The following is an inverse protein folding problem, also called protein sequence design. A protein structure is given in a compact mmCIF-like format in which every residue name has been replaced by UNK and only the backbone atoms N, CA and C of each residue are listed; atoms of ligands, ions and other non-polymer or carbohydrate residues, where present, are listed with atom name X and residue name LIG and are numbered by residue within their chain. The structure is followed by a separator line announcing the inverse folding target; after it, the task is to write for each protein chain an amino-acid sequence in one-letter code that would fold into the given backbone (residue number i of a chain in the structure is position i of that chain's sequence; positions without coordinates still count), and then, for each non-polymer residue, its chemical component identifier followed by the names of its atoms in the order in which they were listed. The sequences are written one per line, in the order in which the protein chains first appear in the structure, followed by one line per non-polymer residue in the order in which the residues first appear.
data_IF_176036017591
#
_entry.id   IF_176036017591
#
_cell.length_a   1.000
_cell.length_b   1.000
_cell.length_c   1.000
_cell.angle_alpha   90.00
_cell.angle_beta   90.00
_cell.angle_gamma   90.00
#
_symmetry.space_group_name_H-M   'P 1'
#
loop_
_entity.id
_entity.type
_entity.pdbx_description
1 polymer ?
#
# COMPACT_ATOMS: atom_id res chain seq x y z
N UNK A 1 -19.59 -1.68 -7.69
CA UNK A 1 -20.96 -0.61 -9.12
C UNK A 1 -20.01 0.32 -9.49
N UNK A 2 -19.54 0.56 -10.72
CA UNK A 2 -18.98 1.60 -11.72
C UNK A 2 -19.14 2.25 -12.79
N UNK A 3 -19.87 3.19 -13.23
CA UNK A 3 -20.09 3.48 -14.57
C UNK A 3 -19.56 4.93 -15.16
N UNK A 4 -19.46 4.45 -16.20
CA UNK A 4 -18.39 5.86 -17.24
C UNK A 4 -19.23 6.88 -17.21
N UNK A 5 -20.44 6.91 -16.76
CA UNK A 5 -21.37 8.24 -16.71
C UNK A 5 -21.42 8.27 -15.49
N UNK A 6 -20.74 8.11 -14.24
CA UNK A 6 -20.54 8.73 -12.94
C UNK A 6 -18.93 9.41 -12.61
N UNK A 7 -18.26 9.26 -13.64
CA UNK A 7 -16.56 9.33 -13.73
C UNK A 7 -16.75 11.02 -13.19
N UNK A 8 -16.44 11.36 -12.46
CA UNK A 8 -15.87 12.83 -12.02
C UNK A 8 -14.98 13.33 -13.42
N UNK A 9 -15.75 14.70 -13.99
CA UNK A 9 -14.91 15.30 -15.14
C UNK A 9 -13.44 15.89 -14.83
N UNK A 10 -13.56 16.27 -13.36
CA UNK A 10 -12.60 17.07 -12.78
C UNK A 10 -12.28 16.20 -11.18
N UNK A 11 -11.30 16.40 -11.22
CA UNK A 11 -10.67 16.24 -9.30
C UNK A 11 -9.90 17.34 -8.84
N UNK A 12 -10.25 18.22 -7.68
CA UNK A 12 -9.61 19.71 -7.09
C UNK A 12 -8.54 18.39 -5.83
N UNK A 13 -7.39 18.36 -5.83
CA UNK A 13 -6.52 17.97 -4.94
C UNK A 13 -6.33 18.91 -4.16
N UNK A 14 -6.60 19.54 -3.04
CA UNK A 14 -5.53 20.71 -1.99
C UNK A 14 -5.22 19.46 -0.69
N UNK A 15 -4.12 20.03 -0.36
CA UNK A 15 -3.95 18.84 0.76
C UNK A 15 -3.88 19.55 2.09
N UNK A 16 -4.34 20.78 2.23
CA UNK A 16 -4.35 21.65 2.93
C UNK A 16 -5.75 20.91 4.17
N UNK A 17 -6.88 20.51 2.91
CA UNK A 17 -8.35 20.02 3.37
C UNK A 17 -7.98 18.77 4.22
N UNK A 18 -6.73 18.38 4.60
CA UNK A 18 -6.26 16.74 4.75
C UNK A 18 -5.86 17.22 6.05
N UNK A 19 -5.59 18.82 6.33
CA UNK A 19 -4.70 18.63 7.93
C UNK A 19 -5.82 18.53 8.99
N UNK A 20 -6.80 18.81 9.06
CA UNK A 20 -7.35 18.08 10.04
C UNK A 20 -8.16 16.36 9.75
N UNK A 21 -7.77 15.48 9.33
CA UNK A 21 -7.17 14.38 9.08
C UNK A 21 -6.66 13.66 10.77
N UNK A 22 -7.20 12.85 10.85
CA UNK A 22 -6.80 12.14 12.50
C UNK A 22 -5.14 11.27 12.46
N UNK A 23 -4.84 11.07 13.15
CA UNK A 23 -3.08 10.38 12.93
C UNK A 23 -3.64 8.97 12.53
N UNK A 24 -4.82 8.43 12.89
CA UNK A 24 -5.63 6.93 12.80
C UNK A 24 -5.83 6.88 11.66
N UNK A 25 -6.62 7.78 11.39
CA UNK A 25 -6.87 7.73 9.83
C UNK A 25 -6.43 7.98 8.52
N UNK A 26 -4.92 8.75 9.10
CA UNK A 26 -4.08 8.86 7.92
C UNK A 26 -3.34 7.74 7.84
N UNK A 27 -3.09 6.94 9.21
CA UNK A 27 -2.15 5.40 9.05
C UNK A 27 -3.15 4.69 7.78
N UNK A 28 -4.79 5.11 8.41
CA UNK A 28 -5.46 3.87 7.70
C UNK A 28 -5.28 3.86 6.08
N UNK A 29 -5.60 5.43 6.05
CA UNK A 29 -5.27 5.99 4.43
C UNK A 29 -3.75 5.39 3.19
N UNK A 30 -3.35 5.76 4.10
CA UNK A 30 -1.62 5.06 4.15
C UNK A 30 -1.40 3.92 3.64
N UNK A 31 -2.25 2.87 5.10
CA UNK A 31 -1.88 1.17 4.26
C UNK A 31 -2.77 1.00 3.47
N UNK A 32 -3.86 1.65 2.51
CA UNK A 32 -5.20 1.54 1.81
C UNK A 32 -4.26 1.92 0.34
N UNK A 33 -3.64 3.13 0.54
CA UNK A 33 -2.83 3.42 -0.67
C UNK A 33 -1.40 2.26 -0.87
N UNK A 34 -1.04 1.65 -0.08
CA UNK A 34 0.38 0.57 -0.15
C UNK A 34 -1.04 -0.41 -0.70
N UNK A 35 -2.02 -0.73 -0.41
CA UNK A 35 -2.83 -2.24 -0.81
C UNK A 35 -3.29 -2.26 -1.88
N UNK A 36 -3.49 -0.88 -2.46
CA UNK A 36 -3.89 -0.72 -3.87
C UNK A 36 -2.58 -1.13 -4.78
N UNK A 37 -1.68 -0.58 -4.54
CA UNK A 37 -0.32 -0.59 -5.63
C UNK A 37 -0.15 -2.29 -5.28
N UNK A 38 -0.50 -3.25 -4.31
CA UNK A 38 -0.01 -4.50 -4.51
C UNK A 38 -1.41 -5.42 -5.17
N UNK A 39 -2.76 -4.87 -4.75
CA UNK A 39 -3.33 -5.57 -5.62
C UNK A 39 -3.98 -5.01 -7.25
N UNK A 40 -3.15 -3.76 -7.19
CA UNK A 40 -3.00 -3.29 -8.75
C UNK A 40 -2.12 -4.08 -9.29
N UNK A 41 -1.41 -4.44 -9.04
CA UNK A 41 -0.30 -5.10 -10.55
C UNK A 41 0.96 -5.91 -9.98
N UNK A 42 1.16 -4.99 -8.51
CA UNK A 42 2.80 -5.03 -8.00
C UNK A 42 2.93 -7.03 -7.32
N UNK A 43 2.36 -7.85 -7.04
CA UNK A 43 1.73 -9.29 -6.83
C UNK A 43 1.18 -10.13 -7.97
N UNK A 44 1.75 -9.66 -9.18
CA UNK A 44 1.34 -10.39 -10.33
C UNK A 44 2.22 -11.55 -10.31
N UNK A 45 1.89 -12.46 -11.42
CA UNK A 45 2.55 -13.54 -12.27
C UNK A 45 3.46 -13.43 -13.23
N UNK A 46 3.21 -12.12 -14.02
CA UNK A 46 3.47 -12.23 -14.96
C UNK A 46 4.47 -10.31 -14.76
N UNK A 47 5.75 -11.00 -15.24
CA UNK A 47 6.76 -9.70 -14.79
C UNK A 47 7.06 -9.00 -15.83
N UNK A 48 6.14 -8.76 -16.60
CA UNK A 48 6.51 -8.14 -18.31
C UNK A 48 6.67 -6.31 -17.65
N UNK A 49 5.79 -5.63 -16.73
CA UNK A 49 5.79 -4.20 -16.83
C UNK A 49 7.05 -3.46 -15.59
N UNK A 50 8.56 -3.96 -15.73
CA UNK A 50 9.30 -3.37 -15.12
C UNK A 50 9.18 -1.88 -14.87
N UNK A 51 8.52 -0.99 -15.96
CA UNK A 51 8.77 0.09 -15.55
C UNK A 51 7.37 0.74 -14.63
N UNK A 52 6.19 -0.07 -14.23
CA UNK A 52 4.99 0.51 -13.57
C UNK A 52 6.02 -0.38 -12.46
N UNK A 53 6.64 -1.71 -12.00
CA UNK A 53 6.75 -1.97 -10.91
C UNK A 53 7.69 -0.74 -10.05
N UNK A 54 8.54 0.06 -10.86
CA UNK A 54 9.71 0.97 -10.27
C UNK A 54 8.37 2.19 -9.80
N UNK A 55 7.89 2.65 -10.40
CA UNK A 55 6.94 3.50 -9.82
C UNK A 55 6.10 3.03 -8.96
N UNK A 56 5.93 2.40 -8.90
CA UNK A 56 4.99 1.18 -7.48
C UNK A 56 6.17 1.22 -6.39
N UNK A 57 6.89 0.93 -6.61
CA UNK A 57 8.22 0.79 -5.50
C UNK A 57 8.82 2.32 -5.22
N UNK A 58 9.13 3.25 -5.59
CA UNK A 58 9.04 4.40 -5.48
C UNK A 58 7.91 5.02 -4.69
N UNK A 59 6.66 4.69 -5.02
CA UNK A 59 5.59 5.08 -4.40
C UNK A 59 5.92 4.32 -2.98
N UNK A 60 6.17 2.89 -3.26
CA UNK A 60 6.05 2.53 -1.61
C UNK A 60 6.93 3.27 -0.49
N UNK A 61 7.98 3.56 -1.20
CA UNK A 61 9.19 4.12 0.03
C UNK A 61 8.94 5.07 0.20
N UNK A 62 8.09 6.17 -0.88
CA UNK A 62 7.65 7.70 -0.58
C UNK A 62 6.21 7.69 0.46
N UNK A 63 5.66 6.68 0.84
CA UNK A 63 4.24 6.23 1.58
C UNK A 63 5.29 5.86 2.92
N UNK A 64 6.46 5.09 3.12
CA UNK A 64 6.76 4.45 4.14
C UNK A 64 7.69 5.69 4.62
N UNK A 65 8.09 6.90 4.35
CA UNK A 65 8.67 7.98 4.87
C UNK A 65 7.84 8.82 5.14
N UNK A 66 6.74 9.40 4.50
CA UNK A 66 6.24 10.36 4.74
C UNK A 66 5.10 10.17 5.58
N UNK A 67 4.13 9.36 5.43
CA UNK A 67 3.12 8.53 6.26
C UNK A 67 3.27 9.24 7.99
N UNK A 68 4.38 8.81 8.63
CA UNK A 68 5.09 9.42 9.94
C UNK A 68 4.77 10.60 10.34
N UNK A 69 5.43 11.38 9.03
CA UNK A 69 5.75 13.01 9.21
C UNK A 69 4.02 13.44 9.09
N UNK A 70 3.61 12.94 8.12
CA UNK A 70 2.07 13.44 8.12
C UNK A 70 1.01 13.13 9.65
N UNK A 71 1.62 12.09 10.15
CA UNK A 71 0.54 11.77 11.51
C UNK A 71 1.49 12.21 12.26
N UNK A 72 2.96 12.73 12.53
CA UNK A 72 3.13 13.53 13.48
C UNK A 72 2.99 15.32 13.27
N UNK A 73 3.08 15.42 12.07
CA UNK A 73 2.87 16.87 11.64
C UNK A 73 1.62 17.39 10.65
N UNK A 74 0.03 17.07 11.66
CA UNK A 74 -0.62 16.97 10.82
C UNK A 74 -0.77 18.42 9.38
N UNK A 75 -0.38 19.34 9.80
CA UNK A 75 0.05 20.80 9.11
C UNK A 75 1.32 21.19 7.86
N UNK A 76 1.73 19.68 8.01
CA UNK A 76 2.94 19.98 7.24
C UNK A 76 2.60 19.27 5.13
N UNK A 77 2.77 20.46 4.87
CA UNK A 77 2.19 20.65 3.22
C UNK A 77 2.57 19.23 2.60
N UNK A 78 3.98 19.30 2.73
CA UNK A 78 4.67 18.14 2.03
C UNK A 78 4.04 17.21 2.06
N UNK A 79 4.35 16.43 3.01
CA UNK A 79 4.04 15.54 3.56
C UNK A 79 2.26 14.80 3.41
N UNK A 80 1.63 15.82 3.35
CA UNK A 80 0.33 15.79 2.90
C UNK A 80 -0.11 15.86 1.37
N UNK A 81 0.60 16.26 0.49
CA UNK A 81 0.79 16.65 -0.76
C UNK A 81 1.15 15.36 -1.50
N UNK A 82 2.49 14.77 -0.70
CA UNK A 82 2.54 13.71 -1.15
C UNK A 82 1.43 12.28 -1.19
N UNK A 83 1.12 12.32 -0.01
CA UNK A 83 0.26 11.28 0.45
C UNK A 83 -1.30 11.34 -0.82
N UNK A 84 -1.69 12.27 -0.98
CA UNK A 84 -3.13 12.71 -1.41
C UNK A 84 -2.60 12.51 -2.97
N UNK A 85 -1.30 12.68 -3.38
CA UNK A 85 -0.95 12.42 -4.80
C UNK A 85 -0.81 11.37 -4.77
N UNK A 86 -0.14 10.20 -4.11
CA UNK A 86 0.36 8.92 -4.54
C UNK A 86 -1.00 7.97 -4.07
N UNK A 87 -2.03 8.09 -3.76
CA UNK A 87 -3.18 7.77 -3.08
C UNK A 87 -3.74 8.01 -5.02
N UNK A 88 -4.07 8.98 -5.11
CA UNK A 88 -4.52 9.81 -6.56
C UNK A 88 -3.96 8.75 -7.79
N UNK A 89 -2.30 8.39 -7.75
CA UNK A 89 -1.66 7.48 -8.97
C UNK A 89 -1.67 6.09 -8.73
N UNK A 90 -2.15 5.58 -7.00
CA UNK A 90 -2.42 4.14 -7.25
C UNK A 90 -3.37 3.80 -7.68
N UNK A 91 -4.28 4.82 -7.79
CA UNK A 91 -5.88 4.54 -7.64
C UNK A 91 -6.46 4.86 -9.43
N UNK A 92 -5.88 5.59 -9.78
CA UNK A 92 -6.04 5.95 -11.63
C UNK A 92 -5.70 4.75 -13.03
N UNK A 93 -5.38 4.24 -12.48
CA UNK A 93 -5.74 3.21 -13.60
C UNK A 93 -4.34 2.82 -14.29
N UNK A 94 -3.22 3.64 -14.11
CA UNK A 94 -2.20 3.78 -14.54
C UNK A 94 -1.06 2.42 -14.25
N UNK A 95 -1.32 2.57 -12.93
CA UNK A 95 -0.54 1.55 -12.14
C UNK A 95 -1.05 0.11 -12.96
N UNK A 96 -2.12 -0.21 -13.14
CA UNK A 96 -3.04 -1.47 -13.66
C UNK A 96 -1.95 -1.67 -14.65
N UNK A 97 -1.58 -1.09 -15.50
CA UNK A 97 -1.27 -1.42 -16.99
C UNK A 97 -1.70 -2.61 -17.84
N UNK A 98 -2.84 -2.42 -18.04
CA UNK A 98 -3.54 -2.83 -18.48
C UNK A 98 -3.92 -4.67 -18.13
N UNK A 99 -3.38 -5.02 -16.72
CA UNK A 99 -3.24 -6.43 -16.30
C UNK A 99 -4.64 -6.48 -15.77
N UNK A 100 -5.70 -7.57 -15.36
CA UNK A 100 -6.80 -7.92 -15.42
C UNK A 100 -6.15 -8.55 -14.13
N UNK A 101 -6.54 -7.97 -12.85
CA UNK A 101 -6.16 -8.30 -11.60
C UNK A 101 -7.26 -8.14 -10.65
N UNK A 102 -7.48 -9.55 -9.69
CA UNK A 102 -8.42 -9.87 -8.74
C UNK A 102 -7.62 -9.22 -7.31
N UNK A 103 -8.50 -7.87 -6.86
CA UNK A 103 -8.43 -7.60 -5.39
C UNK A 103 -8.28 -8.20 -4.18
N UNK A 104 -7.77 -9.21 -4.35
CA UNK A 104 -8.08 -10.49 -3.38
C UNK A 104 -8.35 -10.28 -1.51
N UNK A 105 -7.13 -9.06 -1.52
CA UNK A 105 -6.95 -8.69 -0.12
C UNK A 105 -8.33 -7.88 -0.11
N UNK A 106 -8.80 -6.46 -0.62
CA UNK A 106 -9.52 -5.70 -0.42
C UNK A 106 -10.59 -6.78 -0.44
N UNK A 107 -11.04 -7.52 -1.33
CA UNK A 107 -12.09 -7.99 -1.29
C UNK A 107 -12.64 -9.19 0.04
N UNK A 108 -11.23 -9.68 0.97
CA UNK A 108 -11.79 -10.09 2.34
C UNK A 108 -11.92 -9.01 3.45
N UNK A 109 -11.45 -7.75 2.79
CA UNK A 109 -11.49 -6.75 3.86
C UNK A 109 -12.88 -6.38 3.60
N UNK A 110 -13.59 -6.45 2.89
CA UNK A 110 -14.74 -5.98 2.42
C UNK A 110 -15.88 -6.29 3.72
N UNK A 111 -15.63 -7.60 3.30
CA UNK A 111 -16.26 -8.66 3.77
C UNK A 111 -16.45 -8.99 5.76
N UNK A 112 -14.63 -8.27 6.06
CA UNK A 112 -14.03 -8.10 7.46
C UNK A 112 -15.05 -6.88 8.39
N UNK A 113 -15.05 -5.48 6.98
CA UNK A 113 -15.58 -4.39 7.67
C UNK A 113 -16.65 -4.71 7.46
N UNK A 114 -18.05 -5.12 6.99
CA UNK A 114 -18.72 -5.39 6.45
C UNK A 114 -20.02 -5.94 8.13
N UNK A 115 -18.96 -6.82 8.42
CA UNK A 115 -19.67 -7.96 9.76
C UNK A 115 -18.82 -7.31 11.09
N UNK A 116 -17.49 -6.66 10.92
CA UNK A 116 -16.86 -6.05 12.37
C UNK A 116 -16.89 -4.36 12.34
N UNK A 117 -17.35 -3.92 12.91
CA UNK A 117 -17.54 -2.29 12.69
C UNK A 117 -15.49 -1.45 12.98
N UNK A 118 -15.01 -1.73 12.14
CA UNK A 118 -13.58 -1.01 11.44
C UNK A 118 -13.28 -1.07 10.18
N UNK A 119 -12.65 0.28 10.61
CA UNK A 119 -12.38 1.25 9.10
C UNK A 119 -11.40 0.53 8.64
N UNK A 120 -12.14 0.58 6.61
CA UNK A 120 -11.77 0.17 5.90
C UNK A 120 -10.00 -0.38 5.90
N UNK A 121 -9.16 0.69 6.07
CA UNK A 121 -7.26 0.82 6.27
C UNK A 121 -7.35 0.40 7.47
N UNK A 122 -8.11 -0.34 8.72
CA UNK A 122 -7.54 -0.97 9.28
C UNK A 122 -7.46 -2.31 9.38
N UNK A 123 -8.47 -2.64 8.72
CA UNK A 123 -8.56 -4.26 8.27
C UNK A 123 -7.96 -4.07 7.25
N UNK A 124 -7.23 -3.89 6.16
CA UNK A 124 -6.33 -3.75 5.30
C UNK A 124 -5.16 -4.43 6.14
N UNK A 125 -4.61 -3.07 7.13
CA UNK A 125 -3.55 -3.36 8.08
C UNK A 125 -3.77 -4.74 8.65
N UNK A 126 -4.23 -5.32 8.98
CA UNK A 126 -4.77 -6.50 9.61
C UNK A 126 -4.28 -7.88 8.61
N UNK A 127 -5.19 -7.84 7.80
CA UNK A 127 -4.89 -8.45 6.20
C UNK A 127 -3.87 -8.64 5.17
N UNK A 128 -3.49 -7.43 4.77
CA UNK A 128 -2.35 -7.54 3.82
C UNK A 128 -0.96 -8.51 4.23
N UNK A 129 -0.69 -8.04 5.21
CA UNK A 129 0.58 -9.07 5.92
C UNK A 129 0.36 -10.94 6.34
N UNK A 130 -1.10 -10.47 6.24
CA UNK A 130 -1.69 -12.58 6.30
C UNK A 130 -1.42 -12.76 5.22
N UNK A 131 -2.25 -12.44 4.33
CA UNK A 131 -1.99 -12.41 2.87
C UNK A 131 -1.16 -12.53 1.89
N UNK A 132 -0.29 -11.60 2.48
CA UNK A 132 1.37 -11.38 1.93
C UNK A 132 1.85 -12.59 2.11
N UNK A 133 1.64 -13.13 3.31
CA UNK A 133 2.50 -14.71 3.26
C UNK A 133 1.79 -15.89 3.35
N UNK A 134 0.55 -15.84 2.98
CA UNK A 134 -0.12 -17.09 2.19
C UNK A 134 -0.04 -16.69 0.73
N UNK A 135 0.66 -15.87 0.13
CA UNK A 135 0.51 -15.72 -1.59
C UNK A 135 2.46 -15.86 -1.81
N UNK A 136 3.34 -15.79 -0.69
CA UNK A 136 4.94 -16.32 -1.04
C UNK A 136 5.18 -17.64 -1.03
N UNK A 137 5.45 -18.34 -2.05
CA UNK A 137 5.69 -19.54 -2.82
C UNK A 137 6.70 -19.54 -3.69
N UNK A 138 7.50 -20.39 -3.89
CA UNK A 138 8.60 -20.87 -4.96
C UNK A 138 8.59 -19.59 -5.94
N UNK A 139 7.36 -19.30 -6.98
CA UNK A 139 6.85 -18.51 -8.15
C UNK A 139 6.52 -17.26 -7.31
N UNK A 140 6.65 -16.65 -6.80
CA UNK A 140 6.57 -15.22 -6.12
C UNK A 140 7.47 -14.87 -5.34
N UNK A 141 8.44 -15.86 -4.87
CA UNK A 141 9.58 -14.91 -4.15
C UNK A 141 10.42 -13.99 -4.90
N UNK A 142 10.66 -14.22 -6.25
CA UNK A 142 11.19 -13.41 -6.78
C UNK A 142 10.95 -12.03 -6.63
N UNK A 143 9.20 -11.50 -6.52
CA UNK A 143 8.71 -10.58 -6.43
C UNK A 143 8.87 -9.62 -4.55
N UNK A 144 8.76 -10.84 -4.02
CA UNK A 144 9.20 -10.50 -2.59
C UNK A 144 10.32 -10.41 -2.08
N UNK A 145 11.43 -10.64 -3.38
CA UNK A 145 12.97 -10.11 -3.50
C UNK A 145 12.93 -9.08 -3.86
N UNK A 146 12.60 -8.45 -4.88
CA UNK A 146 12.30 -7.52 -5.33
C UNK A 146 11.69 -6.49 -4.34
N UNK A 147 10.92 -6.38 -4.09
CA UNK A 147 9.79 -5.49 -2.92
C UNK A 147 10.73 -5.15 -2.24
N UNK A 148 11.71 -6.29 -1.02
CA UNK A 148 12.17 -6.30 -0.37
C UNK A 148 13.84 -5.14 -0.20
N UNK A 149 14.45 -5.87 -1.28
CA UNK A 149 15.65 -5.14 -2.46
C UNK A 149 15.49 -3.38 -2.38
N UNK A 150 14.02 -3.26 -2.91
CA UNK A 150 14.04 -2.09 -3.78
C UNK A 150 13.09 -1.14 -2.67
N UNK A 151 12.47 -1.92 -2.13
CA UNK A 151 11.42 -0.96 -1.29
C UNK A 151 11.82 -0.73 0.35
N UNK A 152 12.79 -1.70 0.64
CA UNK A 152 13.11 -1.94 2.20
C UNK A 152 14.98 -1.61 2.13
N UNK A 153 15.61 -1.75 0.77
CA UNK A 153 17.08 -1.80 1.09
C UNK A 153 17.57 -2.89 1.42
N UNK A 154 17.01 -4.16 1.76
CA UNK A 154 17.35 -5.38 1.85
C UNK A 154 18.86 -5.75 0.98
N UNK A 155 19.69 -6.34 1.54
CA UNK A 155 21.00 -6.45 0.98
C UNK A 155 20.44 -7.75 0.17
N UNK A 156 21.41 -7.46 -0.98
CA UNK A 156 20.86 -8.60 -2.27
C UNK A 156 21.94 -9.41 -2.23
N UNK A 157 22.79 -9.38 -1.80
CA UNK A 157 23.52 -10.86 -1.68
C UNK A 157 23.23 -12.06 -0.94
N UNK A 158 21.99 -11.85 0.23
CA UNK A 158 21.31 -12.66 1.17
C UNK A 158 20.72 -13.64 -0.07
N UNK A 159 20.05 -15.13 0.56
CA UNK A 159 19.69 -15.84 0.17
C UNK A 159 18.25 -14.86 -0.36
N UNK A 160 17.93 -15.92 -1.25
CA UNK A 160 16.18 -15.15 -1.92
C UNK A 160 15.29 -14.96 -0.84
N UNK A 161 14.96 -16.45 -0.44
CA UNK A 161 13.81 -16.81 0.44
C UNK A 161 14.34 -15.65 1.91
N UNK A 162 15.11 -15.92 2.35
CA UNK A 162 15.79 -14.88 3.13
C UNK A 162 15.05 -13.42 3.50
N UNK A 163 15.31 -12.61 1.77
CA UNK A 163 15.44 -11.47 1.50
C UNK A 163 13.37 -11.63 1.52
N UNK A 164 12.75 -12.40 0.71
CA UNK A 164 11.34 -12.61 0.97
C UNK A 164 10.87 -12.30 2.19
N UNK A 165 11.62 -13.15 3.00
CA UNK A 165 10.85 -13.20 4.39
C UNK A 165 10.73 -11.92 4.98
N UNK A 166 12.09 -11.43 4.90
CA UNK A 166 11.94 -10.00 5.95
C UNK A 166 11.46 -9.02 5.02
N UNK A 167 11.36 -8.92 3.73
CA UNK A 167 10.55 -8.04 3.12
C UNK A 167 9.04 -7.81 4.21
N UNK A 168 8.71 -9.46 4.03
CA UNK A 168 7.15 -9.45 5.00
C UNK A 168 7.68 -9.32 5.99
N UNK A 169 8.50 -9.04 7.12
CA UNK A 169 8.57 -8.84 8.14
C UNK A 169 8.66 -7.58 8.55
N UNK A 170 9.63 -6.56 7.21
CA UNK A 170 9.23 -5.40 7.09
C UNK A 170 8.13 -4.47 7.02
N UNK A 171 7.58 -4.77 6.22
CA UNK A 171 6.03 -4.82 5.83
C UNK A 171 5.44 -4.72 7.16
N UNK A 172 5.24 -5.60 7.78
CA UNK A 172 4.32 -6.15 9.23
C UNK A 172 4.62 -5.00 10.11
N UNK A 173 5.64 -4.62 10.28
CA UNK A 173 6.45 -3.62 11.58
C UNK A 173 5.87 -2.19 11.21
N UNK A 174 5.89 -2.11 9.48
CA UNK A 174 5.63 -0.59 9.16
C UNK A 174 3.99 -0.79 9.14
N UNK A 175 2.80 -1.65 8.86
CA UNK A 175 1.68 -1.90 8.96
C UNK A 175 1.25 -2.01 10.38
N UNK A 176 2.05 -2.99 10.95
CA UNK A 176 1.59 -2.66 12.77
C UNK A 176 2.32 -2.14 14.15
N UNK A 177 3.16 -1.48 13.30
CA UNK A 177 3.35 -0.43 14.22
C UNK A 177 1.85 0.50 13.49
N UNK A 178 1.07 0.78 14.08
CA UNK A 178 0.43 2.28 14.07
C UNK A 178 1.95 3.26 14.69
N UNK A 179 2.30 4.56 13.65
CA UNK A 179 3.27 5.47 14.64
C UNK A 179 2.81 5.78 16.12
N UNK A 180 2.94 5.29 17.04
CA UNK A 180 2.50 4.81 18.74
C UNK A 180 1.17 3.95 19.37
N UNK A 181 0.68 2.69 18.59
CA UNK A 181 -0.17 2.18 19.06
C UNK A 181 0.31 0.54 19.11
N UNK A 182 0.52 0.48 20.53
CA UNK A 182 0.64 -1.07 21.20
C UNK A 182 -0.56 -1.75 20.98
N UNK A 183 -0.82 -2.71 20.36
CA UNK A 183 -1.60 -3.81 20.53
C UNK A 183 -1.37 -4.66 21.36
N UNK A 184 -1.83 -4.50 22.42
CA UNK A 184 -1.88 -5.32 23.99
C UNK A 184 -1.82 -7.05 23.86
#
# INVERSE_FOLDING_TARGET
MGSEQLRPKVAFLDPTITYSVSKFQTACGSVDIMSHLFDTGYFTFNNDLALLDSFMEAQLRIIIEFTPVAMEQPGNFDARAILMWSSALALNGLMQGGKKVVSSCHRMEHELSGYYDITHGLGLAILTPRWMKYILNEQTAAKFYQFGVNVFGIDPSLEKTMVAEKALKCFQISSSRPWGCKVH
#
